data_IF_876149013962
#
_entry.id   IF_876149013962
#
_cell.length_a   1.000
_cell.length_b   1.000
_cell.length_c   1.000
_cell.angle_alpha   90.00
_cell.angle_beta   90.00
_cell.angle_gamma   90.00
#
_symmetry.space_group_name_H-M   'P 1'
#
loop_
_entity.id
_entity.type
_entity.pdbx_description
1 polymer ?
#
# COMPACT_ATOMS: atom_id res chain seq x y z
N UNK A 1 -10.83 16.87 17.25
CA UNK A 1 -10.15 16.15 16.35
C UNK A 1 -8.84 16.18 16.07
N UNK A 2 -8.11 17.95 16.11
CA UNK A 2 -6.86 18.26 15.97
C UNK A 2 -5.74 17.29 16.96
N UNK A 3 -5.78 17.39 17.65
CA UNK A 3 -4.79 17.05 19.26
C UNK A 3 -4.81 15.22 18.91
N UNK A 4 -6.20 15.07 18.74
CA UNK A 4 -6.32 13.43 18.66
C UNK A 4 -5.16 13.08 17.28
N UNK A 5 -5.26 13.57 15.91
CA UNK A 5 -4.50 13.65 14.89
C UNK A 5 -3.48 13.46 15.22
N UNK A 6 -2.62 14.96 15.79
CA UNK A 6 -1.08 15.03 16.13
C UNK A 6 -0.66 13.83 16.87
N UNK A 7 -1.85 13.44 18.07
CA UNK A 7 -1.38 12.39 18.79
C UNK A 7 -0.77 11.17 18.33
N UNK A 8 -1.77 10.85 17.15
CA UNK A 8 -1.68 9.53 16.15
C UNK A 8 -0.49 9.60 15.53
N UNK A 9 -0.17 10.61 14.61
CA UNK A 9 0.56 11.16 13.73
C UNK A 9 1.80 10.70 14.10
N UNK A 10 2.16 11.50 15.38
CA UNK A 10 3.47 11.67 16.31
C UNK A 10 3.52 9.83 16.58
N UNK A 11 2.81 9.16 17.04
CA UNK A 11 2.81 7.52 17.39
C UNK A 11 3.17 6.91 16.04
N UNK A 12 2.98 7.05 14.95
CA UNK A 12 3.00 6.16 13.37
C UNK A 12 4.46 6.87 12.91
N UNK A 13 4.88 7.76 12.61
CA UNK A 13 5.95 8.71 12.80
C UNK A 13 6.86 7.90 13.63
N UNK A 14 7.03 8.21 15.05
CA UNK A 14 8.34 7.31 15.67
C UNK A 14 8.07 5.83 15.58
N UNK A 15 7.24 4.98 15.22
CA UNK A 15 6.71 4.33 14.97
C UNK A 15 7.96 3.54 13.78
N UNK A 16 8.39 5.10 12.80
CA UNK A 16 8.67 4.56 11.74
C UNK A 16 10.12 5.36 11.68
N UNK A 17 10.93 5.81 13.02
CA UNK A 17 11.86 6.18 13.04
C UNK A 17 12.00 7.60 12.80
N UNK A 18 11.34 8.19 12.53
CA UNK A 18 10.64 9.51 12.12
C UNK A 18 10.49 10.86 13.82
N UNK A 19 11.12 11.78 13.90
CA UNK A 19 11.35 12.20 15.33
C UNK A 19 10.13 13.83 15.12
N UNK A 20 9.22 14.01 15.78
CA UNK A 20 8.39 15.12 15.76
C UNK A 20 8.87 16.22 16.94
N UNK A 21 8.65 17.15 16.80
CA UNK A 21 8.78 18.03 18.26
C UNK A 21 7.39 18.57 18.05
N UNK A 22 7.18 19.11 19.76
CA UNK A 22 6.00 19.34 20.03
C UNK A 22 5.19 20.50 19.24
N UNK A 23 4.14 20.65 19.14
CA UNK A 23 3.08 21.47 18.49
C UNK A 23 3.69 23.26 18.38
N UNK A 24 4.15 23.38 17.31
CA UNK A 24 4.23 25.07 17.39
C UNK A 24 3.27 25.70 16.03
N UNK A 25 2.46 27.03 16.46
CA UNK A 25 1.67 27.88 15.43
C UNK A 25 0.20 26.60 15.16
N UNK A 26 -0.08 25.94 15.86
CA UNK A 26 -1.05 24.77 15.54
C UNK A 26 -0.52 24.19 14.08
N UNK A 27 0.72 23.19 14.01
CA UNK A 27 1.39 22.70 13.32
C UNK A 27 2.27 21.74 13.71
N UNK A 28 2.52 20.38 13.33
CA UNK A 28 3.20 19.41 14.00
C UNK A 28 4.65 19.49 13.00
N UNK A 29 5.76 20.09 13.54
CA UNK A 29 7.21 20.02 13.43
C UNK A 29 8.15 18.79 12.97
N UNK A 30 8.52 18.35 11.95
CA UNK A 30 9.20 17.18 11.75
C UNK A 30 10.96 17.56 11.87
N UNK A 31 11.43 17.11 12.50
CA UNK A 31 13.07 16.81 13.10
C UNK A 31 14.10 16.38 12.20
N UNK A 32 14.72 16.82 11.83
CA UNK A 32 15.88 16.28 11.12
C UNK A 32 17.28 16.79 12.11
N UNK A 33 17.92 15.89 12.41
CA UNK A 33 19.26 15.96 13.51
C UNK A 33 18.60 17.63 14.32
N UNK A 34 17.63 17.24 15.02
CA UNK A 34 16.85 17.91 16.10
C UNK A 34 16.41 19.62 15.71
N UNK A 35 16.78 19.93 14.32
CA UNK A 35 16.07 20.96 13.36
C UNK A 35 15.04 20.53 12.96
N UNK A 36 13.79 21.15 12.60
CA UNK A 36 12.85 21.66 12.39
C UNK A 36 12.78 21.53 10.74
N UNK A 37 12.34 20.56 9.82
CA UNK A 37 12.54 20.19 8.32
C UNK A 37 11.71 20.71 7.57
N UNK A 38 10.41 20.12 7.92
CA UNK A 38 9.12 20.53 6.91
C UNK A 38 8.02 20.20 8.78
N UNK A 39 6.87 20.55 8.45
CA UNK A 39 5.84 20.91 9.16
C UNK A 39 4.19 20.07 8.58
N UNK A 40 3.79 19.55 9.64
CA UNK A 40 2.28 18.70 8.80
C UNK A 40 1.25 19.52 9.48
N UNK A 41 0.10 20.29 8.27
CA UNK A 41 -0.71 21.04 9.19
C UNK A 41 -2.36 20.25 9.70
N UNK A 42 -3.18 20.85 10.42
CA UNK A 42 -4.34 20.18 10.54
C UNK A 42 -5.17 19.29 9.64
N UNK A 43 -4.38 19.68 8.41
CA UNK A 43 -5.19 19.57 7.57
C UNK A 43 -4.50 17.73 6.61
N UNK A 44 -3.95 17.87 7.55
CA UNK A 44 -2.61 16.48 7.15
C UNK A 44 -1.77 17.27 5.85
N UNK A 45 -1.41 17.93 5.16
CA UNK A 45 -0.48 18.89 4.31
C UNK A 45 0.30 19.38 4.92
N UNK A 46 1.46 19.18 4.34
CA UNK A 46 3.02 19.29 4.41
C UNK A 46 3.35 20.70 4.18
N UNK A 47 3.45 21.37 5.11
CA UNK A 47 4.37 22.62 4.72
C UNK A 47 5.71 23.04 5.51
N UNK A 48 6.37 23.96 4.46
CA UNK A 48 7.73 24.53 5.46
C UNK A 48 7.39 25.61 5.18
N UNK A 49 7.96 26.19 6.41
CA UNK A 49 9.06 27.28 6.91
C UNK A 49 9.83 27.95 6.41
N UNK A 50 9.85 29.53 6.30
CA UNK A 50 11.23 29.93 6.59
C UNK A 50 12.25 29.84 7.07
N UNK A 51 12.25 29.04 8.55
CA UNK A 51 12.89 28.78 9.46
C UNK A 51 13.59 27.44 9.54
N UNK A 52 12.76 26.80 8.65
CA UNK A 52 13.04 25.39 8.39
C UNK A 52 13.95 24.76 7.73
N UNK A 53 15.08 23.72 8.41
CA UNK A 53 16.52 23.24 7.52
C UNK A 53 15.61 23.23 6.13
N UNK A 54 17.27 23.58 5.56
CA UNK A 54 16.67 23.54 4.00
C UNK A 54 18.03 21.99 3.41
N UNK A 55 17.77 21.31 3.11
CA UNK A 55 18.62 20.27 2.37
C UNK A 55 18.26 19.01 1.84
N UNK A 56 19.11 18.38 0.79
CA UNK A 56 18.46 17.31 0.06
C UNK A 56 17.69 16.18 0.90
N UNK A 57 18.51 15.77 2.13
CA UNK A 57 17.65 15.13 3.25
C UNK A 57 16.20 15.58 3.86
N UNK A 58 16.29 16.91 3.91
CA UNK A 58 14.96 17.75 4.71
C UNK A 58 13.94 17.49 2.94
N UNK A 59 14.22 17.39 1.97
CA UNK A 59 13.46 17.39 0.96
C UNK A 59 13.00 15.71 1.10
N UNK A 60 13.57 14.78 1.25
CA UNK A 60 13.26 13.09 1.21
C UNK A 60 12.71 13.00 2.54
N UNK A 61 12.95 13.65 3.56
CA UNK A 61 12.22 13.44 4.67
C UNK A 61 10.86 13.72 4.52
N UNK A 62 10.43 15.34 4.14
CA UNK A 62 9.29 16.14 3.47
C UNK A 62 8.58 14.86 2.65
N UNK A 63 8.83 14.08 1.59
CA UNK A 63 8.75 13.27 1.00
C UNK A 63 8.03 11.41 2.10
N UNK A 64 8.51 11.51 2.46
CA UNK A 64 8.55 10.25 3.53
C UNK A 64 7.96 10.59 4.53
N UNK A 65 7.44 11.66 4.66
CA UNK A 65 6.16 11.92 6.08
C UNK A 65 5.01 12.15 5.50
N UNK A 66 5.21 12.78 4.66
CA UNK A 66 3.73 12.96 3.62
C UNK A 66 2.67 11.71 3.36
N UNK A 67 3.19 10.28 3.17
CA UNK A 67 1.96 9.52 2.92
C UNK A 67 1.56 9.06 4.57
N UNK A 68 2.22 9.32 5.73
CA UNK A 68 1.84 9.29 6.86
C UNK A 68 1.03 10.00 7.23
N UNK A 69 1.45 11.38 7.06
CA UNK A 69 -0.07 12.30 7.48
C UNK A 69 -1.11 12.32 6.78
N UNK A 70 -1.34 11.87 5.28
CA UNK A 70 -2.32 11.45 4.34
C UNK A 70 -2.97 10.46 4.96
N UNK A 71 -2.07 9.23 5.32
CA UNK A 71 -2.95 8.24 5.70
C UNK A 71 -3.64 8.35 6.77
N UNK A 72 -2.98 8.46 8.15
CA UNK A 72 -3.40 9.05 9.16
C UNK A 72 -4.52 10.14 9.52
N UNK A 73 -4.43 10.76 8.68
CA UNK A 73 -5.75 11.67 8.61
C UNK A 73 -6.93 11.00 7.81
N UNK A 74 -6.95 10.46 6.58
CA UNK A 74 -8.01 9.30 5.65
C UNK A 74 -8.62 8.50 6.87
N UNK A 75 -8.10 8.03 7.78
CA UNK A 75 -8.41 7.04 8.23
C UNK A 75 -8.88 7.42 9.78
N UNK A 76 -8.62 8.38 10.57
CA UNK A 76 -9.34 9.13 11.20
C UNK A 76 -10.37 9.46 10.54
N UNK A 77 -10.62 10.43 9.76
CA UNK A 77 -11.99 10.93 9.67
C UNK A 77 -12.82 10.14 9.01
N UNK A 78 -12.27 9.18 8.31
CA UNK A 78 -13.02 8.16 7.95
C UNK A 78 -14.17 7.34 9.01
N UNK A 79 -13.18 6.74 10.20
CA UNK A 79 -13.78 6.38 11.67
C UNK A 79 -14.40 7.32 12.23
N UNK A 80 -14.37 8.58 12.62
CA UNK A 80 -15.06 9.76 13.17
C UNK A 80 -16.41 9.92 12.90
N UNK A 81 -16.37 9.90 11.23
CA UNK A 81 -17.56 10.22 10.35
C UNK A 81 -18.65 8.29 9.84
N UNK A 82 -17.80 7.65 10.78
CA UNK A 82 -18.49 6.37 10.39
C UNK A 82 -20.05 5.98 11.34
N UNK A 83 -20.57 5.28 10.57
CA UNK A 83 -21.87 4.94 11.99
C UNK A 83 -21.27 3.64 12.46
N UNK A 84 -21.61 3.55 13.48
CA UNK A 84 -21.48 2.20 14.72
C UNK A 84 -21.64 0.93 13.50
N UNK A 85 -20.88 0.02 13.10
CA UNK A 85 -21.49 -1.31 12.80
C UNK A 85 -22.39 -1.74 13.47
N UNK A 86 -23.40 -2.30 13.30
CA UNK A 86 -24.35 -3.56 13.85
C UNK A 86 -24.37 -4.72 13.37
N UNK A 87 -24.06 -5.66 14.22
CA UNK A 87 -23.79 -7.14 13.97
C UNK A 87 -24.14 -7.68 15.12
N UNK A 88 -25.10 -8.94 14.97
CA UNK A 88 -25.50 -10.17 15.90
C UNK A 88 -24.13 -10.35 16.74
N UNK A 89 -23.47 -10.52 18.05
CA UNK A 89 -22.96 -11.09 18.86
C UNK A 89 -21.40 -10.37 18.24
N UNK A 90 -21.38 -9.03 18.00
CA UNK A 90 -20.58 -8.31 17.85
C UNK A 90 -20.32 -7.21 19.30
N UNK A 91 -19.49 -7.38 20.36
CA UNK A 91 -19.34 -6.55 21.52
C UNK A 91 -18.89 -5.51 21.89
N UNK A 92 -17.76 -5.18 20.42
CA UNK A 92 -17.15 -4.21 20.34
C UNK A 92 -17.58 -2.95 19.45
N UNK A 93 -17.14 -1.55 19.71
CA UNK A 93 -17.66 -0.58 18.81
C UNK A 93 -16.72 -0.22 17.93
N UNK A 94 -17.08 -1.32 16.91
CA UNK A 94 -16.16 -0.96 15.24
C UNK A 94 -17.36 0.01 14.79
N UNK A 95 -16.35 0.90 14.04
CA UNK A 95 -17.28 1.72 13.13
C UNK A 95 -17.16 1.27 11.47
N UNK A 96 -18.55 1.73 11.03
CA UNK A 96 -18.45 0.61 9.48
C UNK A 96 -17.75 1.72 8.98
N UNK A 97 -16.98 1.23 8.36
CA UNK A 97 -15.70 2.21 7.10
C UNK A 97 -16.29 1.62 5.51
N UNK A 98 -16.76 0.99 5.61
CA UNK A 98 -17.37 0.20 3.86
C UNK A 98 -18.14 -1.00 3.80
N UNK A 99 -18.84 -1.30 3.10
CA UNK A 99 -19.39 -2.80 3.24
C UNK A 99 -19.83 -2.57 1.14
N UNK A 100 -19.79 -4.00 0.93
CA UNK A 100 -19.79 -4.03 -0.74
C UNK A 100 -19.68 -5.61 -0.36
N UNK A 101 -19.97 -6.28 -1.22
CA UNK A 101 -20.34 -7.60 -1.87
C UNK A 101 -20.26 -8.71 -0.98
N UNK A 102 -21.16 -8.29 0.59
CA UNK A 102 -20.87 -8.98 1.63
C UNK A 102 -20.09 -9.20 2.49
N UNK A 103 -18.78 -7.70 2.01
CA UNK A 103 -17.84 -7.68 2.70
C UNK A 103 -18.05 -6.63 3.44
N UNK A 104 -17.07 -6.49 4.93
CA UNK A 104 -17.61 -5.50 5.68
C UNK A 104 -16.04 -4.94 6.19
N UNK A 105 -15.58 -3.82 5.94
CA UNK A 105 -14.53 -2.99 6.34
C UNK A 105 -14.78 -2.04 7.44
N UNK A 106 -14.37 -2.46 9.03
CA UNK A 106 -14.31 -1.87 9.72
C UNK A 106 -13.14 -1.37 10.76
N UNK A 107 -13.40 -0.22 11.67
CA UNK A 107 -12.11 0.01 12.06
C UNK A 107 -12.53 0.66 13.55
N UNK A 108 -11.61 0.80 14.32
CA UNK A 108 -11.95 1.68 15.85
C UNK A 108 -10.13 1.96 16.12
N UNK A 109 -10.74 2.79 17.14
CA UNK A 109 -9.37 3.73 17.94
C UNK A 109 -9.60 2.35 19.32
N UNK A 110 -8.08 2.32 19.60
CA UNK A 110 -7.67 1.19 20.26
C UNK A 110 -6.28 1.91 21.61
N UNK A 111 -6.43 1.59 22.33
CA UNK A 111 -5.06 1.83 23.78
C UNK A 111 -3.87 2.00 22.81
N UNK A 112 -3.22 0.90 21.59
CA UNK A 112 -2.30 1.18 21.11
C UNK A 112 -1.95 1.10 19.61
N UNK A 113 -2.87 1.94 19.54
CA UNK A 113 -3.20 2.85 17.92
C UNK A 113 -4.61 2.21 17.06
N UNK A 114 -4.22 2.13 15.88
CA UNK A 114 -5.58 1.87 15.29
C UNK A 114 -6.16 0.35 14.83
N UNK A 115 -6.92 -0.48 15.13
CA UNK A 115 -7.70 -1.34 14.86
C UNK A 115 -8.37 -1.47 13.39
N UNK A 116 -8.26 -2.44 12.42
CA UNK A 116 -9.06 -2.55 11.15
C UNK A 116 -9.35 -3.67 11.07
N UNK A 117 -10.67 -4.12 10.41
CA UNK A 117 -11.01 -5.46 10.51
C UNK A 117 -11.43 -5.56 9.01
N UNK A 118 -11.83 -6.73 8.83
CA UNK A 118 -12.44 -7.09 7.29
C UNK A 118 -13.37 -8.28 7.81
N UNK A 119 -14.27 -8.51 7.44
CA UNK A 119 -15.57 -9.37 8.02
C UNK A 119 -16.00 -9.93 6.84
N UNK A 120 -16.55 -10.99 6.54
CA UNK A 120 -17.55 -11.62 5.54
C UNK A 120 -19.51 -11.45 6.41
N UNK A 121 -19.90 -11.05 6.09
CA UNK A 121 -21.60 -10.97 6.53
C UNK A 121 -22.35 -12.81 6.59
N UNK A 122 -22.83 -13.08 7.65
CA UNK A 122 -22.98 -14.19 7.16
C UNK A 122 -24.39 -14.06 6.34
N UNK A 123 -24.90 -15.82 6.34
CA UNK A 123 -25.73 -15.43 5.46
C UNK A 123 -27.17 -15.05 5.56
N UNK A 124 -27.27 -14.56 6.72
CA UNK A 124 -28.84 -13.93 7.11
C UNK A 124 -28.34 -12.63 7.06
N UNK A 125 -27.36 -12.25 7.11
CA UNK A 125 -26.72 -10.80 6.73
C UNK A 125 -26.83 -10.34 8.10
N UNK A 126 -26.75 -10.69 8.98
CA UNK A 126 -27.06 -10.16 10.64
C UNK A 126 -25.72 -10.08 11.19
N UNK A 127 -25.16 -10.85 11.20
CA UNK A 127 -23.52 -11.10 12.19
C UNK A 127 -22.66 -10.63 11.13
N UNK A 128 -21.60 -10.97 11.52
CA UNK A 128 -20.28 -10.81 11.23
C UNK A 128 -19.31 -12.46 10.99
N UNK A 129 -18.54 -12.71 9.94
CA UNK A 129 -17.72 -13.64 10.19
C UNK A 129 -16.60 -13.89 9.53
N UNK A 130 -15.49 -14.65 9.34
CA UNK A 130 -14.44 -14.81 9.08
C UNK A 130 -13.24 -13.59 8.99
N UNK A 131 -12.91 -13.02 10.44
CA UNK A 131 -12.46 -12.03 10.73
C UNK A 131 -10.63 -11.81 9.93
N UNK A 132 -10.47 -10.64 9.33
CA UNK A 132 -8.72 -10.53 9.20
C UNK A 132 -8.60 -9.31 10.29
N UNK A 133 -7.64 -9.49 11.14
CA UNK A 133 -7.48 -7.98 11.57
C UNK A 133 -5.80 -7.32 11.49
N UNK A 134 -6.26 -6.67 11.68
CA UNK A 134 -5.24 -5.48 11.09
C UNK A 134 -4.96 -3.96 12.08
N UNK A 135 -3.94 -4.57 13.23
CA UNK A 135 -3.17 -3.36 13.97
C UNK A 135 -2.67 -2.27 13.32
N UNK A 136 -2.75 -0.95 13.29
CA UNK A 136 -2.01 -0.15 12.63
C UNK A 136 -1.89 -0.33 11.06
N UNK A 137 -2.45 -1.29 10.31
CA UNK A 137 -2.02 -1.66 9.28
C UNK A 137 -3.54 -1.72 8.37
N UNK A 138 -3.56 -0.24 8.26
CA UNK A 138 -4.88 0.06 7.57
C UNK A 138 -4.85 -0.17 5.91
N UNK A 139 -3.52 -0.12 5.31
CA UNK A 139 -3.86 -0.10 3.66
C UNK A 139 -3.65 -1.27 3.70
N UNK A 140 -3.27 -2.73 4.25
CA UNK A 140 -3.51 -3.84 4.54
C UNK A 140 -4.74 -4.28 4.37
N UNK A 141 -5.30 -3.52 5.48
CA UNK A 141 -6.84 -3.96 5.43
C UNK A 141 -7.79 -3.28 4.24
N UNK A 142 -7.22 -1.96 3.99
CA UNK A 142 -7.87 -2.03 2.79
C UNK A 142 -8.04 -2.91 1.80
N UNK A 143 -6.34 -3.00 1.25
CA UNK A 143 -6.57 -4.37 -0.07
C UNK A 143 -6.70 -5.56 0.36
N UNK A 144 -6.73 -6.14 1.67
CA UNK A 144 -8.29 -7.07 2.32
C UNK A 144 -9.51 -6.84 1.78
N UNK A 145 -9.88 -6.33 2.26
CA UNK A 145 -11.34 -5.47 1.70
C UNK A 145 -11.65 -5.54 0.07
N UNK A 146 -10.56 -5.15 -0.29
CA UNK A 146 -10.54 -4.98 -1.58
C UNK A 146 -10.95 -6.37 -2.48
N UNK A 147 -9.69 -7.30 -2.49
CA UNK A 147 -9.66 -8.39 -2.48
C UNK A 147 -11.19 -9.53 -2.27
N UNK A 148 -11.39 -8.98 -1.03
CA UNK A 148 -12.45 -10.04 -0.67
C UNK A 148 -13.63 -9.70 -1.34
N UNK A 149 -13.96 -7.88 -1.44
CA UNK A 149 -15.68 -7.55 -1.47
C UNK A 149 -15.11 -7.68 -3.34
N UNK A 150 -14.44 -8.39 -4.39
CA UNK A 150 -13.97 -8.62 -5.24
C UNK A 150 -14.07 -7.03 -6.24
N UNK A 151 -13.65 -5.88 -5.35
CA UNK A 151 -13.04 -4.71 -6.41
C UNK A 151 -11.61 -4.94 -6.49
N UNK A 152 -10.59 -6.04 -6.59
CA UNK A 152 -9.61 -5.93 -6.85
C UNK A 152 -9.44 -7.75 -7.30
N UNK A 153 -9.23 -8.08 -8.69
CA UNK A 153 -8.34 -9.40 -8.74
C UNK A 153 -7.40 -9.95 -7.78
N UNK A 154 -7.87 -10.50 -7.02
CA UNK A 154 -7.17 -10.78 -5.64
C UNK A 154 -5.93 -11.43 -6.45
N UNK A 155 -6.26 -12.45 -7.46
CA UNK A 155 -5.63 -13.43 -8.33
C UNK A 155 -4.56 -12.57 -9.06
N UNK A 156 -3.35 -12.44 -8.91
CA UNK A 156 -2.35 -13.03 -10.44
C UNK A 156 -2.28 -14.38 -10.55
N UNK A 157 -3.09 -14.42 -11.58
CA UNK A 157 -3.16 -15.67 -11.82
C UNK A 157 -2.08 -16.45 -12.34
N UNK A 158 -0.79 -15.99 -12.01
CA UNK A 158 0.38 -16.15 -12.53
C UNK A 158 1.52 -15.62 -11.49
N UNK A 159 1.95 -16.63 -10.70
CA UNK A 159 3.57 -16.31 -10.52
C UNK A 159 4.70 -15.17 -10.81
N UNK A 160 5.21 -14.26 -10.08
CA UNK A 160 6.16 -13.62 -10.67
C UNK A 160 7.07 -14.18 -12.23
N UNK A 161 7.60 -15.73 -11.71
CA UNK A 161 7.97 -16.29 -12.17
C UNK A 161 7.60 -16.95 -13.68
N UNK A 162 6.29 -17.28 -13.63
CA UNK A 162 5.39 -17.65 -14.86
C UNK A 162 5.25 -16.43 -15.35
N UNK A 163 5.11 -14.97 -15.13
CA UNK A 163 5.03 -13.89 -15.63
C UNK A 163 6.44 -13.42 -16.53
N UNK A 164 7.26 -14.39 -15.92
CA UNK A 164 8.99 -13.93 -16.39
C UNK A 164 9.00 -15.33 -17.81
N UNK A 165 8.32 -16.61 -17.38
CA UNK A 165 8.52 -16.93 -18.66
C UNK A 165 7.23 -16.93 -19.77
N UNK A 166 5.88 -16.34 -19.05
CA UNK A 166 5.04 -15.75 -20.73
C UNK A 166 5.98 -14.75 -21.72
N UNK A 167 6.71 -13.83 -20.53
CA UNK A 167 7.36 -12.59 -21.35
C UNK A 167 8.52 -13.11 -22.65
N UNK A 168 8.88 -13.98 -21.30
CA UNK A 168 10.20 -15.14 -22.28
C UNK A 168 10.09 -15.59 -23.50
N UNK A 169 9.03 -16.12 -23.41
CA UNK A 169 8.11 -17.09 -24.68
C UNK A 169 7.99 -16.29 -25.75
N UNK A 170 7.07 -14.79 -25.22
CA UNK A 170 6.69 -14.43 -26.08
C UNK A 170 7.44 -13.56 -27.02
N UNK A 171 8.89 -12.86 -26.41
CA UNK A 171 10.23 -12.59 -27.13
C UNK A 171 10.99 -14.03 -28.07
N UNK A 172 11.16 -14.86 -27.23
CA UNK A 172 11.50 -15.98 -28.00
C UNK A 172 10.60 -16.40 -29.39
N UNK A 173 9.36 -15.89 -29.70
CA UNK A 173 8.26 -16.35 -30.54
C UNK A 173 8.67 -15.36 -31.50
N UNK A 174 9.05 -13.70 -31.10
CA UNK A 174 9.16 -13.18 -32.34
C UNK A 174 10.81 -12.95 -32.36
N UNK A 175 11.43 -13.15 -31.97
CA UNK A 175 12.67 -13.72 -32.04
C UNK A 175 13.00 -15.04 -33.42
N UNK A 176 12.03 -16.03 -33.49
CA UNK A 176 11.67 -17.26 -34.18
C UNK A 176 11.22 -16.26 -35.17
N UNK A 177 11.08 -15.79 -35.66
CA UNK A 177 10.39 -15.59 -37.02
C UNK A 177 9.21 -16.01 -37.67
N UNK A 178 8.31 -16.58 -36.35
CA UNK A 178 6.80 -17.19 -36.71
C UNK A 178 6.15 -16.17 -37.80
N UNK A 179 5.52 -16.49 -38.71
CA UNK A 179 4.67 -16.09 -39.34
C UNK A 179 3.27 -15.72 -38.90
N UNK A 180 3.00 -14.83 -37.88
CA UNK A 180 1.97 -14.32 -37.05
C UNK A 180 1.00 -13.52 -37.64
N UNK A 181 0.24 -13.59 -37.70
CA UNK A 181 -1.04 -12.15 -37.72
C UNK A 181 -0.68 -10.91 -37.15
N UNK A 182 -1.30 -9.87 -37.96
CA UNK A 182 -0.92 -8.42 -37.23
C UNK A 182 -1.65 -8.32 -35.86
N UNK A 183 -2.76 -9.34 -35.99
CA UNK A 183 -3.71 -9.33 -34.30
C UNK A 183 -2.97 -9.98 -33.62
N UNK A 184 -2.60 -11.06 -33.71
CA UNK A 184 -1.77 -12.11 -33.06
C UNK A 184 -0.33 -11.14 -32.39
N UNK A 185 0.00 -10.38 -33.37
CA UNK A 185 1.38 -9.48 -32.93
C UNK A 185 1.05 -8.52 -31.49
N UNK A 186 -0.04 -8.02 -32.27
CA UNK A 186 -0.91 -7.02 -31.28
C UNK A 186 -1.22 -7.23 -29.93
N UNK A 187 -1.73 -8.49 -29.81
CA UNK A 187 -2.42 -9.35 -28.66
C UNK A 187 -1.05 -9.98 -27.87
N UNK A 188 0.09 -10.45 -28.49
CA UNK A 188 1.39 -10.27 -27.73
C UNK A 188 2.26 -9.40 -26.99
N UNK A 189 2.18 -7.96 -27.96
CA UNK A 189 3.03 -6.61 -27.01
C UNK A 189 1.99 -6.50 -26.03
N UNK A 190 0.31 -6.12 -26.43
CA UNK A 190 -0.27 -6.18 -25.09
C UNK A 190 -0.02 -6.73 -24.26
N UNK A 191 0.14 -8.29 -24.14
CA UNK A 191 0.25 -8.68 -23.00
C UNK A 191 2.01 -8.70 -22.55
N UNK A 192 2.83 -8.27 -22.90
CA UNK A 192 3.79 -7.54 -22.88
C UNK A 192 4.16 -6.54 -21.73
N UNK A 193 3.22 -5.15 -22.33
CA UNK A 193 3.14 -4.09 -21.93
C UNK A 193 2.34 -4.21 -20.36
N UNK A 194 0.93 -5.22 -20.30
CA UNK A 194 0.82 -5.83 -18.86
C UNK A 194 1.49 -6.14 -17.90
N UNK A 195 2.52 -7.27 -18.31
CA UNK A 195 3.62 -7.72 -17.51
C UNK A 195 4.40 -7.03 -16.73
N UNK A 196 4.71 -5.99 -18.04
CA UNK A 196 6.14 -4.76 -17.58
C UNK A 196 5.08 -3.44 -16.58
N UNK A 197 3.87 -3.26 -16.31
CA UNK A 197 3.12 -3.02 -15.82
C UNK A 197 2.90 -3.47 -14.15
N UNK A 198 2.75 -5.02 -14.20
CA UNK A 198 3.21 -5.85 -13.06
C UNK A 198 4.57 -5.82 -12.32
N UNK A 199 5.66 -6.18 -13.52
CA UNK A 199 6.84 -6.82 -12.96
C UNK A 199 7.34 -5.46 -14.09
N UNK A 200 7.90 -4.34 -13.53
CA UNK A 200 9.08 -3.07 -14.03
C UNK A 200 10.27 -3.86 -14.38
N UNK A 201 10.80 -4.54 -13.43
CA UNK A 201 11.95 -5.23 -13.20
C UNK A 201 12.32 -6.31 -14.27
N UNK A 202 11.67 -7.09 -15.13
CA UNK A 202 11.48 -7.84 -16.12
C UNK A 202 12.69 -7.87 -17.22
N UNK A 203 12.89 -7.20 -17.32
CA UNK A 203 14.17 -7.27 -18.50
C UNK A 203 15.63 -7.18 -17.65
N UNK A 204 15.55 -6.68 -15.95
CA UNK A 204 16.44 -6.77 -15.55
C UNK A 204 16.78 -8.54 -14.76
N UNK A 205 15.44 -9.21 -14.90
CA UNK A 205 15.48 -10.52 -14.26
C UNK A 205 16.14 -11.84 -15.14
N UNK A 206 15.51 -11.15 -16.91
CA UNK A 206 15.73 -11.68 -17.77
C UNK A 206 17.17 -11.92 -17.67
N UNK A 207 17.95 -10.53 -17.96
CA UNK A 207 19.67 -10.30 -17.97
C UNK A 207 20.11 -11.06 -16.98
N UNK A 208 20.23 -10.93 -16.09
CA UNK A 208 20.77 -12.01 -14.67
C UNK A 208 20.26 -13.60 -14.51
N UNK A 209 19.14 -13.95 -15.58
CA UNK A 209 18.90 -15.27 -15.92
C UNK A 209 19.70 -15.89 -16.97
N UNK A 210 20.16 -14.94 -17.70
CA UNK A 210 20.67 -15.63 -19.15
C UNK A 210 22.28 -15.08 -19.03
N UNK A 211 22.59 -14.37 -17.42
CA UNK A 211 23.88 -14.71 -17.09
C UNK A 211 24.34 -15.26 -15.87
N UNK A 212 23.87 -15.84 -15.42
CA UNK A 212 23.68 -17.16 -14.85
C UNK A 212 23.67 -18.59 -15.03
N UNK A 213 22.79 -18.64 -16.45
CA UNK A 213 23.01 -19.78 -17.33
C UNK A 213 24.06 -19.36 -18.00
N UNK A 214 24.69 -18.71 -18.66
CA UNK A 214 26.27 -18.28 -19.05
C UNK A 214 27.53 -18.58 -18.62
N UNK A 215 27.56 -18.24 -17.28
CA UNK A 215 28.49 -18.32 -16.06
C UNK A 215 28.35 -19.79 -15.80
N UNK A 216 27.67 -20.46 -15.46
CA UNK A 216 27.17 -21.79 -14.56
C UNK A 216 27.51 -22.76 -16.25
N UNK A 217 27.61 -22.62 -17.30
CA UNK A 217 27.95 -23.08 -18.86
C UNK A 217 29.83 -23.25 -19.14
N UNK A 218 30.20 -21.99 -18.33
CA UNK A 218 31.60 -22.02 -18.17
C UNK A 218 31.92 -22.65 -17.10
N UNK A 219 31.82 -23.06 -16.64
CA UNK A 219 32.00 -23.59 -14.82
C UNK A 219 31.81 -24.79 -15.12
N UNK A 220 31.58 -25.26 -15.96
CA UNK A 220 31.39 -27.19 -16.38
C UNK A 220 32.58 -27.20 -17.58
N UNK A 221 33.16 -26.68 -18.01
CA UNK A 221 33.71 -26.87 -18.63
C UNK A 221 35.54 -26.46 -18.60
N UNK A 222 35.35 -26.43 -17.28
CA UNK A 222 36.67 -26.29 -16.51
C UNK A 222 37.36 -27.51 -15.35
#
# INVERSE_FOLDING_TARGET
MTEKYFKELTRVLAKNGIEAAPLEKNTLPILLGGRSACRVEPSGDMCIFPDDTRSPEADELYHRVAPFSRMVKEYMTAIERAPLLKATALDEDFRLLAEFNGVVFAGRETEHGYMFVTWERDYEGTGVICGGYYLDAYEAAKQDFAIRAGLIQDQRLFSSDQLLNIYQSINNTFEAGYDLTQEDKQNLSDIQEQIEDILPDVNERIAAIQQKAFDTMQGQSM
#
